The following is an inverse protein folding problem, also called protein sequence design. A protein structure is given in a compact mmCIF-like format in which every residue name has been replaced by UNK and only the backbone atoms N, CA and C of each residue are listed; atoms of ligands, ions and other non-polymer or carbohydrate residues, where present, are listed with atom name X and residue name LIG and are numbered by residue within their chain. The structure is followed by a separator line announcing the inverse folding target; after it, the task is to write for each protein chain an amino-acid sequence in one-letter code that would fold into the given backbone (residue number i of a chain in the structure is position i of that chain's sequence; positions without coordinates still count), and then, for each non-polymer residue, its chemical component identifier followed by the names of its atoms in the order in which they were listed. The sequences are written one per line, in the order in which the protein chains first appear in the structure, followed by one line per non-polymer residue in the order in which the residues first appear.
data_IF_226954148310
#
_entry.id   IF_226954148310
#
_cell.length_a   1.000
_cell.length_b   1.000
_cell.length_c   1.000
_cell.angle_alpha   90.00
_cell.angle_beta   90.00
_cell.angle_gamma   90.00
#
_symmetry.space_group_name_H-M   'P 1'
#
loop_
_entity.id
_entity.type
_entity.pdbx_description
1 polymer ?
#
# COMPACT_ATOMS: atom_id res chain seq x y z
N UNK A 1 -27.40 2.03 10.58
CA UNK A 1 -26.37 0.79 10.42
C UNK A 1 -25.05 0.82 11.14
N UNK A 2 -24.35 -0.60 11.49
CA UNK A 2 -23.07 -0.32 11.95
C UNK A 2 -22.22 -0.45 11.03
N UNK A 3 -21.74 0.83 10.05
CA UNK A 3 -20.58 1.02 9.67
C UNK A 3 -19.35 0.32 9.87
N UNK A 4 -18.92 0.40 10.99
CA UNK A 4 -17.82 -0.27 12.04
C UNK A 4 -17.45 -1.40 11.35
N UNK A 5 -18.21 -2.46 10.82
CA UNK A 5 -18.04 -3.91 10.68
C UNK A 5 -17.72 -4.18 9.52
N UNK A 6 -18.35 -3.38 8.20
CA UNK A 6 -18.08 -3.61 6.77
C UNK A 6 -16.90 -2.76 6.51
N UNK A 7 -16.76 -1.32 7.61
CA UNK A 7 -15.09 -0.90 7.20
C UNK A 7 -14.29 -1.43 7.42
N UNK A 8 -14.11 -2.23 8.69
CA UNK A 8 -13.03 -2.98 9.31
C UNK A 8 -12.61 -3.87 8.34
N UNK A 9 -13.77 -5.14 7.95
CA UNK A 9 -13.79 -5.99 7.29
C UNK A 9 -12.99 -5.76 5.38
N UNK A 10 -13.75 -4.67 5.17
CA UNK A 10 -13.32 -4.21 3.67
C UNK A 10 -11.78 -3.78 3.98
N UNK A 11 -11.54 -3.26 5.27
CA UNK A 11 -9.43 -2.30 5.14
C UNK A 11 -8.92 -3.54 5.37
N UNK A 12 -9.31 -4.64 6.19
CA UNK A 12 -8.19 -6.09 6.14
C UNK A 12 -8.29 -7.08 4.68
N UNK A 13 -9.40 -6.86 4.30
CA UNK A 13 -9.21 -7.11 2.57
C UNK A 13 -8.62 -6.10 1.78
N UNK A 14 -8.51 -5.00 1.85
CA UNK A 14 -7.95 -4.46 0.83
C UNK A 14 -6.36 -3.77 1.04
N UNK A 15 -6.22 -3.58 2.30
CA UNK A 15 -4.74 -4.21 2.69
C UNK A 15 -3.87 -5.19 2.38
N UNK A 16 -4.51 -6.00 3.13
CA UNK A 16 -3.87 -7.68 2.23
C UNK A 16 -4.01 -7.65 0.84
N UNK A 17 -4.62 -7.47 -0.10
CA UNK A 17 -4.77 -6.97 -1.74
C UNK A 17 -3.67 -6.15 -2.13
N UNK A 18 -3.66 -4.91 -1.10
CA UNK A 18 -3.14 -3.65 -1.85
C UNK A 18 -1.50 -4.38 -1.60
N UNK A 19 -1.26 -5.00 -0.05
CA UNK A 19 0.48 -5.13 0.21
C UNK A 19 0.39 -6.16 -0.99
N UNK A 20 -0.25 -7.37 -0.97
CA UNK A 20 0.28 -8.45 -2.34
C UNK A 20 0.36 -7.69 -3.69
N UNK A 21 -0.10 -7.00 -4.17
CA UNK A 21 0.01 -5.84 -5.46
C UNK A 21 0.89 -5.07 -5.24
N UNK A 22 1.42 -4.34 -4.16
CA UNK A 22 2.74 -4.01 -4.23
C UNK A 22 3.94 -4.51 -4.27
N UNK A 23 4.10 -5.82 -3.61
CA UNK A 23 5.46 -6.33 -3.31
C UNK A 23 5.26 -7.03 -5.14
N UNK A 24 4.27 -7.61 -5.48
CA UNK A 24 4.67 -8.11 -7.23
C UNK A 24 4.74 -6.34 -7.60
N UNK A 25 4.57 -6.01 -7.82
CA UNK A 25 4.66 -4.48 -8.65
C UNK A 25 6.55 -4.28 -8.44
N UNK A 26 7.10 -4.05 -7.41
CA UNK A 26 8.20 -4.21 -6.77
C UNK A 26 8.93 -5.39 -7.66
N UNK A 27 8.83 -6.51 -7.89
CA UNK A 27 9.27 -7.36 -8.75
C UNK A 27 9.11 -7.64 -9.57
N UNK A 28 8.04 -6.83 -10.75
CA UNK A 28 8.49 -7.23 -12.09
C UNK A 28 9.15 -6.76 -12.79
N UNK A 29 10.55 -5.86 -11.99
CA UNK A 29 12.04 -5.45 -12.71
C UNK A 29 12.52 -6.87 -13.12
N UNK A 30 12.55 -7.76 -11.89
CA UNK A 30 13.06 -9.26 -11.92
C UNK A 30 12.65 -9.86 -13.79
N UNK A 31 11.65 -9.99 -13.84
CA UNK A 31 11.51 -10.31 -15.76
C UNK A 31 12.02 -9.80 -16.76
N UNK A 32 12.30 -8.88 -16.77
CA UNK A 32 13.99 -8.29 -17.19
C UNK A 32 15.26 -8.44 -17.04
N UNK A 33 15.77 -9.05 -16.31
CA UNK A 33 16.76 -9.89 -15.56
C UNK A 33 17.18 -8.19 -14.36
N UNK A 34 16.83 -7.30 -14.19
CA UNK A 34 16.74 -6.25 -13.13
C UNK A 34 16.67 -6.34 -12.03
N UNK A 35 18.14 -6.31 -10.85
CA UNK A 35 17.79 -6.09 -9.73
C UNK A 35 16.86 -5.39 -9.15
N UNK A 36 16.25 -5.76 -8.09
CA UNK A 36 15.44 -5.21 -7.40
C UNK A 36 15.96 -5.10 -6.11
N UNK A 37 15.15 -4.31 -5.43
CA UNK A 37 15.48 -4.30 -3.66
C UNK A 37 14.33 -5.05 -2.68
N UNK A 38 14.67 -5.87 -2.21
CA UNK A 38 13.51 -6.76 -1.67
C UNK A 38 13.32 -5.29 -0.35
N UNK A 39 12.23 -5.18 -0.49
CA UNK A 39 12.02 -4.99 1.20
C UNK A 39 11.33 -5.73 1.96
N UNK A 40 10.74 -6.92 1.71
CA UNK A 40 10.79 -7.88 2.84
C UNK A 40 11.97 -8.52 3.53
N UNK A 41 12.92 -8.35 3.06
CA UNK A 41 13.90 -9.25 3.43
C UNK A 41 14.99 -7.90 4.18
N UNK A 42 14.58 -6.67 4.18
CA UNK A 42 15.40 -5.44 4.61
C UNK A 42 14.38 -5.07 5.66
N UNK A 43 12.86 -5.20 6.16
CA UNK A 43 12.32 -5.15 7.04
C UNK A 43 12.87 -6.04 7.76
N UNK A 44 12.49 -7.49 7.79
CA UNK A 44 12.50 -8.72 8.71
C UNK A 44 14.12 -8.34 8.71
N UNK A 45 15.14 -7.95 8.24
CA UNK A 45 16.00 -9.00 8.53
C UNK A 45 16.76 -7.44 9.76
N UNK A 46 16.08 -6.63 10.22
CA UNK A 46 16.29 -5.35 11.00
C UNK A 46 16.24 -6.12 12.26
N UNK A 47 15.44 -7.43 12.47
CA UNK A 47 15.10 -7.87 13.59
C UNK A 47 15.63 -9.35 13.76
N UNK A 48 15.64 -10.06 12.57
CA UNK A 48 16.56 -11.67 12.75
C UNK A 48 17.94 -11.51 12.47
N UNK A 49 18.68 -10.00 11.96
CA UNK A 49 20.02 -10.02 11.58
C UNK A 49 20.78 -10.64 10.73
N UNK A 50 19.43 -11.36 9.95
CA UNK A 50 20.17 -12.09 8.59
C UNK A 50 19.38 -12.41 7.28
N UNK A 51 19.75 -12.36 6.30
CA UNK A 51 19.08 -12.39 4.78
C UNK A 51 18.62 -13.96 4.43
N UNK A 52 17.39 -14.44 5.52
CA UNK A 52 17.14 -15.98 5.06
C UNK A 52 15.11 -15.49 4.90
N UNK A 53 15.12 -16.89 4.51
CA UNK A 53 13.58 -16.99 4.24
C UNK A 53 12.32 -16.86 5.56
N UNK A 54 13.16 -17.01 6.75
CA UNK A 54 12.51 -16.28 7.85
C UNK A 54 12.35 -14.87 8.12
N UNK A 55 13.32 -14.12 7.96
CA UNK A 55 13.50 -12.76 7.51
C UNK A 55 12.22 -12.22 6.66
N UNK A 56 12.25 -12.72 5.44
CA UNK A 56 11.18 -12.44 4.46
C UNK A 56 10.28 -12.76 4.66
N UNK A 57 9.74 -13.69 5.54
CA UNK A 57 8.43 -14.30 6.73
C UNK A 57 7.89 -12.79 7.49
N UNK A 58 8.98 -12.55 8.38
CA UNK A 58 8.75 -11.36 9.07
C UNK A 58 8.12 -9.80 8.42
N UNK A 59 9.12 -9.45 7.89
CA UNK A 59 9.08 -8.60 6.59
C UNK A 59 7.91 -8.61 5.88
N UNK A 60 7.09 -9.44 5.58
CA UNK A 60 6.15 -9.79 4.58
C UNK A 60 4.63 -9.75 6.24
N UNK A 61 4.93 -9.98 7.33
CA UNK A 61 4.03 -9.79 8.16
C UNK A 61 3.71 -8.44 8.30
N UNK A 62 5.33 -7.65 8.67
CA UNK A 62 4.73 -6.42 9.18
C UNK A 62 4.23 -5.35 7.94
N UNK A 63 4.56 -5.82 7.04
CA UNK A 63 4.21 -4.96 5.59
C UNK A 63 2.43 -5.17 5.73
N UNK A 64 2.09 -6.36 5.73
CA UNK A 64 1.04 -6.85 6.00
C UNK A 64 0.27 -5.65 6.79
N UNK A 65 0.48 -6.00 8.38
CA UNK A 65 0.45 -5.16 9.29
C UNK A 65 0.04 -3.82 8.86
N UNK A 66 1.07 -3.17 8.17
CA UNK A 66 1.44 -2.00 8.08
C UNK A 66 0.21 -1.46 6.81
N UNK A 67 -0.29 -2.58 6.01
CA UNK A 67 -1.31 -2.20 4.83
C UNK A 67 -2.58 -2.32 5.35
N UNK A 68 -2.71 -3.16 6.65
CA UNK A 68 -3.98 -3.00 7.25
C UNK A 68 -4.41 -1.85 7.66
N UNK A 69 -3.28 -1.09 8.22
CA UNK A 69 -3.37 -0.07 8.89
C UNK A 69 -3.69 1.09 7.95
N UNK A 70 -2.41 1.44 7.21
CA UNK A 70 -3.35 2.21 6.10
C UNK A 70 -4.29 2.18 5.30
N UNK A 71 -4.97 1.15 5.04
CA UNK A 71 -6.32 0.55 4.51
C UNK A 71 -7.30 1.25 5.37
N UNK A 72 -7.37 1.34 7.24
CA UNK A 72 -8.13 1.57 7.68
C UNK A 72 -8.37 3.46 7.28
N UNK A 73 -7.19 3.82 7.22
CA UNK A 73 -7.44 4.88 6.79
C UNK A 73 -7.60 5.90 5.60
N UNK A 74 -7.48 5.31 4.62
CA UNK A 74 -8.03 5.08 3.57
C UNK A 74 -9.99 4.54 3.36
N UNK A 75 -10.32 3.64 3.97
CA UNK A 75 -11.54 3.19 4.00
C UNK A 75 -12.13 4.56 4.92
N UNK A 76 -11.59 5.08 5.62
CA UNK A 76 -11.99 6.60 6.36
C UNK A 76 -12.56 7.46 5.55
N UNK A 77 -11.59 7.62 4.60
CA UNK A 77 -11.33 8.69 3.60
C UNK A 77 -12.33 8.02 2.33
N UNK A 78 -12.40 6.78 1.78
CA UNK A 78 -13.48 6.51 0.72
C UNK A 78 -14.86 6.62 1.42
N UNK A 79 -14.98 6.54 2.93
CA UNK A 79 -15.84 6.89 3.77
C UNK A 79 -16.53 8.21 3.48
N UNK A 80 -15.95 9.38 3.90
CA UNK A 80 -16.52 10.30 3.78
C UNK A 80 -16.72 10.74 2.23
N UNK A 81 -16.24 10.31 1.33
CA UNK A 81 -16.97 10.86 0.15
C UNK A 81 -18.26 10.00 -0.45
N UNK A 82 -17.98 8.97 0.14
CA UNK A 82 -19.05 7.93 -0.09
C UNK A 82 -20.52 8.11 0.84
N UNK A 83 -20.37 9.04 1.76
CA UNK A 83 -21.62 9.55 2.87
C UNK A 83 -21.43 11.17 2.37
N UNK A 84 -20.88 12.04 1.64
CA UNK A 84 -21.18 12.63 0.74
C UNK A 84 -20.96 13.99 1.76
N UNK A 85 -19.73 13.59 2.50
CA UNK A 85 -18.87 14.71 3.45
C UNK A 85 -17.89 15.35 2.39
N UNK A 86 -17.62 14.75 1.62
CA UNK A 86 -16.68 15.51 0.50
C UNK A 86 -17.30 14.87 -0.83
N UNK A 87 -17.50 16.00 -2.02
CA UNK A 87 -17.90 16.16 -3.00
C UNK A 87 -16.63 15.17 -4.17
N UNK A 88 -17.21 14.28 -4.27
CA UNK A 88 -16.49 13.34 -5.66
C UNK A 88 -16.85 14.28 -7.08
N UNK A 89 -16.08 14.32 -7.71
CA UNK A 89 -16.41 14.76 -8.93
C UNK A 89 -17.26 13.90 -10.05
N UNK A 90 -18.04 13.82 -10.86
CA UNK A 90 -19.25 13.39 -11.44
C UNK A 90 -18.11 12.99 -12.85
N UNK A 91 -17.03 13.78 -13.78
CA UNK A 91 -16.46 13.88 -14.79
C UNK A 91 -15.49 12.85 -15.18
N UNK A 92 -15.29 12.17 -13.58
CA UNK A 92 -13.97 10.71 -13.64
C UNK A 92 -15.05 9.41 -13.82
N UNK A 93 -16.42 9.55 -13.76
CA UNK A 93 -17.05 7.89 -13.78
C UNK A 93 -17.60 7.75 -15.49
N UNK A 94 -16.85 6.54 -15.53
CA UNK A 94 -17.19 6.17 -17.45
C UNK A 94 -17.89 5.31 -17.20
N UNK A 95 -19.14 5.72 -17.69
CA UNK A 95 -20.40 4.75 -17.37
C UNK A 95 -20.68 4.07 -18.64
N UNK A 96 -19.57 4.10 -19.71
CA UNK A 96 -19.30 2.95 -21.43
C UNK A 96 -18.83 1.74 -20.97
N UNK A 97 -18.64 1.22 -19.61
CA UNK A 97 -18.39 -0.20 -19.31
C UNK A 97 -19.17 -0.87 -18.93
N UNK A 98 -19.13 -2.86 -19.01
CA UNK A 98 -20.16 -3.15 -18.10
C UNK A 98 -20.34 -3.00 -16.85
N UNK A 99 -19.72 -2.49 -16.11
CA UNK A 99 -19.75 -1.76 -15.21
C UNK A 99 -19.41 -0.26 -14.87
N UNK A 100 -19.70 0.39 -14.13
CA UNK A 100 -19.76 2.17 -13.75
C UNK A 100 -17.89 1.60 -13.48
N UNK A 101 -16.73 2.34 -13.71
CA UNK A 101 -15.72 2.17 -13.11
C UNK A 101 -15.40 3.98 -13.01
N UNK A 102 -15.17 4.17 -11.67
CA UNK A 102 -14.93 5.49 -10.54
C UNK A 102 -13.46 5.49 -10.89
N UNK A 103 -13.01 6.47 -11.67
CA UNK A 103 -11.49 6.74 -11.64
C UNK A 103 -11.13 7.67 -10.56
N UNK A 104 -11.86 8.36 -9.83
CA UNK A 104 -11.73 9.08 -8.58
C UNK A 104 -11.12 8.72 -7.36
N UNK A 105 -11.24 7.36 -7.12
CA UNK A 105 -10.73 6.53 -5.68
C UNK A 105 -9.05 6.19 -6.18
N UNK A 106 -8.98 5.62 -7.32
CA UNK A 106 -8.21 4.99 -7.60
C UNK A 106 -6.53 6.31 -8.07
N UNK A 107 -7.49 7.64 -8.55
CA UNK A 107 -6.34 8.76 -8.58
C UNK A 107 -6.29 8.99 -6.94
N UNK A 108 -7.32 9.40 -5.85
CA UNK A 108 -7.10 9.74 -4.79
C UNK A 108 -6.14 8.74 -4.33
N UNK A 109 -5.94 7.30 -4.29
CA UNK A 109 -5.73 6.46 -3.94
C UNK A 109 -4.06 6.89 -4.51
N UNK A 110 -3.85 6.84 -5.54
CA UNK A 110 -2.28 6.89 -6.09
C UNK A 110 -1.71 8.51 -5.29
N UNK A 111 -2.69 9.72 -5.41
CA UNK A 111 -2.07 10.84 -4.87
C UNK A 111 -1.66 10.33 -2.78
N UNK A 112 -2.47 10.12 -2.36
CA UNK A 112 -2.42 9.44 -0.88
C UNK A 112 -1.25 8.45 -0.85
N UNK A 113 -1.18 7.30 -1.62
CA UNK A 113 0.01 6.47 -1.70
C UNK A 113 1.15 7.21 -2.08
N UNK A 114 1.72 7.90 -3.08
CA UNK A 114 2.19 8.95 -3.12
C UNK A 114 3.16 9.49 -1.76
N UNK A 115 2.21 10.31 -1.18
CA UNK A 115 2.32 11.01 0.11
C UNK A 115 2.93 10.46 1.12
N UNK A 116 2.17 9.04 1.41
CA UNK A 116 2.36 7.86 2.29
C UNK A 116 3.74 7.37 1.53
N UNK A 117 4.13 6.75 1.13
CA UNK A 117 5.22 6.35 0.36
C UNK A 117 6.30 7.56 0.76
N UNK A 118 6.23 8.46 0.65
CA UNK A 118 6.99 9.87 0.84
C UNK A 118 7.68 9.81 2.08
N UNK A 119 6.47 9.71 3.14
CA UNK A 119 6.52 9.66 4.89
C UNK A 119 7.31 8.41 5.07
N UNK A 120 6.77 7.32 5.08
CA UNK A 120 7.33 6.23 4.92
C UNK A 120 8.57 6.18 4.65
N UNK A 121 8.98 6.31 3.55
CA UNK A 121 10.49 6.04 2.81
C UNK A 121 11.47 6.53 3.52
N UNK A 122 11.03 8.31 4.05
CA UNK A 122 11.92 9.38 4.90
C UNK A 122 12.19 8.39 5.94
N UNK A 123 11.07 8.20 6.98
CA UNK A 123 11.15 7.53 8.69
C UNK A 123 12.35 5.78 8.57
N UNK A 124 11.59 4.92 6.67
CA UNK A 124 12.66 4.38 6.87
C UNK A 124 13.74 4.39 6.53
N UNK A 125 14.17 5.05 5.69
CA UNK A 125 15.22 5.70 5.05
C UNK A 125 16.06 5.95 6.38
N UNK A 126 16.08 6.63 7.63
CA UNK A 126 16.53 7.26 8.64
C UNK A 126 16.86 6.13 9.24
N UNK A 127 16.05 4.91 9.81
CA UNK A 127 15.83 4.02 10.70
C UNK A 127 16.73 2.95 9.57
N UNK A 128 16.59 2.63 8.68
CA UNK A 128 17.65 1.52 8.33
C UNK A 128 19.14 2.08 7.64
N UNK A 129 19.31 3.25 7.90
CA UNK A 129 20.65 3.57 7.26
C UNK A 129 21.54 3.70 8.61
N UNK A 130 20.79 4.56 9.64
CA UNK A 130 21.66 4.37 10.36
C UNK A 130 21.62 3.00 11.45
N UNK A 131 20.82 2.53 11.56
CA UNK A 131 20.97 1.05 12.49
C UNK A 131 20.67 -0.23 11.82
N UNK A 132 20.51 -0.36 10.61
CA UNK A 132 20.36 -2.16 9.85
C UNK A 132 21.69 -2.49 10.24
N UNK A 133 21.37 -3.59 10.56
CA UNK A 133 22.60 -4.62 11.23
C UNK A 133 23.67 -4.98 10.06
N UNK A 134 22.89 -5.10 8.51
CA UNK A 134 23.29 -5.56 7.32
C UNK A 134 23.40 -4.25 6.56
N UNK A 135 24.62 -4.05 6.37
CA UNK A 135 25.38 -2.77 5.68
C UNK A 135 25.24 -2.87 4.09
N UNK A 136 25.24 -3.51 3.61
CA UNK A 136 24.50 -3.84 2.11
C UNK A 136 22.84 -3.50 2.25
N UNK A 137 22.44 -3.73 2.93
CA UNK A 137 20.95 -3.15 3.20
C UNK A 137 20.89 -1.42 3.22
N UNK A 138 21.93 -0.78 3.65
CA UNK A 138 22.09 0.27 3.77
C UNK A 138 21.91 1.36 2.51
N UNK A 139 21.06 0.52 1.62
CA UNK A 139 21.22 1.97 0.49
C UNK A 139 19.76 3.04 0.49
N UNK A 140 19.87 3.67 0.96
CA UNK A 140 18.78 4.93 0.86
C UNK A 140 17.88 4.97 -0.23
N UNK A 141 18.37 5.05 -1.39
CA UNK A 141 17.66 5.53 -2.77
C UNK A 141 17.12 4.01 -3.24
N UNK A 142 17.61 3.05 -3.20
CA UNK A 142 16.87 1.76 -3.68
C UNK A 142 15.89 1.52 -2.24
N UNK A 143 15.80 1.71 -1.05
CA UNK A 143 14.75 1.59 -0.48
C UNK A 143 13.57 3.12 -0.54
N UNK A 144 14.06 4.07 -0.44
CA UNK A 144 13.25 5.37 -0.89
C UNK A 144 12.07 5.09 -2.31
N UNK A 145 13.24 4.73 -3.22
CA UNK A 145 12.59 5.03 -4.79
C UNK A 145 11.46 3.59 -4.63
N UNK A 146 11.76 2.57 -3.82
CA UNK A 146 10.97 1.08 -3.80
C UNK A 146 9.64 1.68 -2.47
N UNK A 147 9.64 2.10 -1.41
CA UNK A 147 8.67 3.00 -0.74
C UNK A 147 7.83 3.16 -1.88
N UNK A 148 8.32 4.46 -1.79
CA UNK A 148 7.52 5.71 -2.89
C UNK A 148 6.69 4.94 -4.09
N UNK A 149 7.16 3.86 -4.86
CA UNK A 149 6.60 3.88 -5.86
C UNK A 149 5.60 2.42 -5.57
N UNK A 150 6.16 1.24 -4.42
CA UNK A 150 5.28 -0.01 -3.80
C UNK A 150 4.08 1.23 -3.04
N UNK A 151 4.03 1.96 -2.12
CA UNK A 151 3.05 2.72 -1.59
C UNK A 151 1.82 3.73 -2.89
N UNK A 152 2.91 3.94 -3.66
CA UNK A 152 1.71 4.88 -4.46
C UNK A 152 1.07 3.84 -5.43
N UNK A 153 1.31 2.19 -5.47
CA UNK A 153 0.59 1.22 -6.59
C UNK A 153 -0.14 1.09 -5.02
N UNK A 154 0.21 0.70 -3.61
CA UNK A 154 -0.76 0.10 -2.88
C UNK A 154 -1.72 0.79 -2.73
N UNK A 155 -1.43 2.37 -2.76
CA UNK A 155 -2.79 3.53 -2.18
C UNK A 155 -3.98 3.10 -3.54
N UNK A 156 -3.64 3.19 -4.76
CA UNK A 156 -4.31 3.10 -6.08
C UNK A 156 -5.18 1.77 -5.96
N UNK A 157 -4.74 0.99 -5.20
CA UNK A 157 -5.08 -0.47 -5.39
C UNK A 157 -6.29 -0.65 -4.34
N UNK A 158 -5.90 -0.06 -2.69
CA UNK A 158 -6.57 0.33 -1.96
C UNK A 158 -7.62 1.00 -1.72
N UNK A 159 -7.83 2.20 -2.69
CA UNK A 159 -8.82 2.92 -2.71
C UNK A 159 -9.89 2.71 -3.92
N UNK A 160 -9.34 2.30 -4.49
CA UNK A 160 -10.07 1.14 -5.91
C UNK A 160 -10.93 0.07 -5.03
N UNK A 161 -10.24 -0.77 -4.36
CA UNK A 161 -11.31 -2.01 -4.25
C UNK A 161 -11.94 -1.36 -3.35
N UNK A 162 -11.67 -0.53 -1.68
CA UNK A 162 -12.16 0.46 -0.96
C UNK A 162 -13.12 0.33 -1.31
N UNK A 163 -13.88 1.53 -2.28
CA UNK A 163 -14.70 1.99 -3.34
C UNK A 163 -15.76 1.05 -3.52
N UNK A 164 -15.77 -0.16 -3.99
CA UNK A 164 -16.12 -0.96 -4.86
C UNK A 164 -16.89 -1.89 -3.53
N UNK A 165 -16.11 -2.53 -2.66
CA UNK A 165 -15.99 -3.08 -1.27
C UNK A 165 -17.36 -2.33 -0.40
N UNK A 166 -17.24 -1.05 -0.47
CA UNK A 166 -17.99 0.12 0.81
C UNK A 166 -19.34 0.04 -0.31
N UNK A 167 -19.71 -0.27 -1.24
CA UNK A 167 -20.44 -0.51 -2.55
C UNK A 167 -21.57 -1.10 -2.05
N UNK A 168 -20.69 -2.71 -1.76
CA UNK A 168 -21.29 -3.90 -1.87
C UNK A 168 -21.94 -4.21 -0.74
N UNK A 169 -21.09 -3.56 0.91
CA UNK A 169 -21.60 -4.10 2.28
C UNK A 169 -22.42 -2.90 3.11
N UNK A 170 -22.48 -1.53 2.69
CA UNK A 170 -23.55 -0.58 2.96
C UNK A 170 -24.33 -0.33 1.88
#
# INVERSE_FOLDING_TARGET
MDVILPLTLSSVLTGLLGTTVMIAALNLPLLWGKPTYDPLSTLGSLFTRRVDAQSRAIGAVLLSIGGIVFAVFYGWIALMFYTGTFAAPEYLIFRNFPTTVDLFYPIVGLVGGFGQGMFAALILAFVVVDFHPIEEKRNPFDLVQSFLIGNTVFGMVVMFFQHQLLQLLV
#
